data_IF_656276516771
#
_entry.id   IF_656276516771
#
_cell.length_a   1.000
_cell.length_b   1.000
_cell.length_c   1.000
_cell.angle_alpha   90.00
_cell.angle_beta   90.00
_cell.angle_gamma   90.00
#
_symmetry.space_group_name_H-M   'P 1'
#
loop_
_entity.id
_entity.type
_entity.pdbx_description
1 polymer ?
#
# COMPACT_ATOMS: atom_id res chain seq x y z
N UNK A 1 -4.04 -8.54 6.86
CA UNK A 1 -5.02 -7.96 5.69
C UNK A 1 -6.18 -8.37 5.92
N UNK A 2 -7.06 -7.42 5.76
CA UNK A 2 -8.50 -8.43 5.82
C UNK A 2 -8.91 -8.14 4.35
N UNK A 3 -8.72 -9.24 3.35
CA UNK A 3 -9.02 -9.71 1.66
C UNK A 3 -10.35 -9.37 1.59
N UNK A 4 -10.99 -9.55 2.75
CA UNK A 4 -13.12 -9.30 2.32
C UNK A 4 -13.19 -7.58 1.58
N UNK A 5 -11.88 -7.07 2.52
CA UNK A 5 -12.64 -5.76 1.70
C UNK A 5 -12.09 -5.14 0.66
N UNK A 6 -11.35 -6.30 -0.70
CA UNK A 6 -11.08 -6.13 -1.90
C UNK A 6 -10.29 -4.52 -2.16
N UNK A 7 -9.81 -4.15 -0.98
CA UNK A 7 -9.16 -3.28 -1.02
C UNK A 7 -7.77 -2.90 -2.10
N UNK A 8 -6.76 -3.69 -2.18
CA UNK A 8 -6.28 -3.88 -3.71
C UNK A 8 -6.89 -3.56 -4.59
N UNK A 9 -8.13 -4.18 -5.12
CA UNK A 9 -8.83 -3.65 -6.48
C UNK A 9 -9.75 -2.19 -6.44
N UNK A 10 -9.58 -1.57 -5.78
CA UNK A 10 -10.61 -0.64 -5.25
C UNK A 10 -9.84 1.00 -5.17
N UNK A 11 -8.28 0.75 -5.46
CA UNK A 11 -7.18 1.51 -5.80
C UNK A 11 -6.59 2.45 -6.85
N UNK A 12 -6.05 3.30 -7.19
CA UNK A 12 -5.48 3.45 -8.30
C UNK A 12 -4.41 2.92 -8.95
N UNK A 13 -3.53 1.63 -8.06
CA UNK A 13 -2.41 1.04 -8.31
C UNK A 13 -3.42 0.14 -8.67
N UNK A 14 -3.97 -0.77 -8.63
CA UNK A 14 -5.05 -1.69 -9.57
C UNK A 14 -4.68 -1.45 -11.16
N UNK A 15 -4.56 -0.44 -11.87
CA UNK A 15 -4.80 0.11 -13.19
C UNK A 15 -3.10 -0.55 -13.61
N UNK A 16 -2.36 0.28 -12.54
CA UNK A 16 -0.63 -0.43 -12.98
C UNK A 16 -1.03 -2.10 -12.79
N UNK A 17 -1.62 -2.63 -12.35
CA UNK A 17 -1.46 -4.05 -11.65
C UNK A 17 -1.81 -4.99 -12.98
N UNK A 18 -2.93 -4.57 -13.48
CA UNK A 18 -3.48 -4.84 -14.62
C UNK A 18 -2.74 -4.68 -15.72
N UNK A 19 -1.62 -3.35 -15.85
CA UNK A 19 -0.45 -3.58 -16.85
C UNK A 19 0.49 -4.33 -16.69
N UNK A 20 0.50 -4.91 -15.67
CA UNK A 20 1.33 -6.15 -15.18
C UNK A 20 3.21 -5.07 -14.34
N UNK A 21 2.43 -4.70 -13.77
CA UNK A 21 3.40 -2.94 -13.23
C UNK A 21 2.90 -3.69 -11.56
N UNK A 22 4.29 -4.29 -10.85
CA UNK A 22 3.74 -4.71 -9.71
C UNK A 22 3.75 -3.53 -8.64
N UNK A 23 3.18 -3.31 -7.80
CA UNK A 23 2.45 -2.85 -6.87
C UNK A 23 2.73 -3.09 -5.79
N UNK A 24 2.78 -1.95 -4.60
CA UNK A 24 2.67 -2.30 -3.02
C UNK A 24 1.70 -0.99 -2.68
N UNK A 25 0.72 -1.94 -2.02
CA UNK A 25 -0.65 -1.47 -1.25
C UNK A 25 -0.02 -0.77 0.18
N UNK A 26 -0.01 0.22 0.72
CA UNK A 26 0.66 1.04 1.57
C UNK A 26 -0.52 1.91 1.73
N UNK A 27 -1.80 1.38 2.44
CA UNK A 27 -2.86 2.01 3.26
C UNK A 27 -2.92 1.65 4.77
N UNK A 28 -3.37 2.88 5.28
CA UNK A 28 -3.26 2.90 6.96
C UNK A 28 -4.78 1.98 7.28
N UNK A 29 -5.73 1.91 6.08
CA UNK A 29 -6.87 1.75 6.67
C UNK A 29 -7.04 0.03 6.54
N UNK A 30 -6.26 -0.33 5.44
CA UNK A 30 -5.97 -1.55 4.45
C UNK A 30 -6.17 -2.75 5.82
N UNK A 31 -6.19 -2.39 6.91
CA UNK A 31 -6.11 -3.73 8.53
C UNK A 31 -4.80 -3.71 8.76
N UNK A 32 -4.76 -4.41 10.13
CA UNK A 32 -3.17 -4.87 10.54
C UNK A 32 -2.38 -4.10 10.75
N UNK A 33 -2.61 -3.06 10.96
CA UNK A 33 -2.44 -1.93 11.40
C UNK A 33 -1.57 -2.24 13.13
N UNK A 34 -0.25 -1.76 13.31
CA UNK A 34 0.49 -1.74 14.40
C UNK A 34 0.61 -1.08 14.88
N UNK A 35 0.31 -0.55 15.77
CA UNK A 35 0.87 0.81 16.22
C UNK A 35 1.56 0.80 17.34
N UNK A 36 2.78 1.60 17.54
CA UNK A 36 3.55 1.64 18.59
C UNK A 36 3.23 1.51 20.00
N UNK A 37 2.42 2.47 20.03
CA UNK A 37 1.51 2.30 21.37
C UNK A 37 0.40 1.31 21.37
N UNK A 38 0.24 0.11 22.25
CA UNK A 38 -1.03 -0.55 22.50
C UNK A 38 -1.00 -1.75 21.41
N UNK A 39 0.20 -1.56 19.80
CA UNK A 39 0.13 -2.95 19.12
C UNK A 39 -0.90 -2.87 18.12
N UNK A 40 -1.25 -4.46 17.65
CA UNK A 40 -1.85 -4.90 16.53
C UNK A 40 -3.63 -4.05 17.00
N UNK A 41 -4.00 -4.37 18.39
CA UNK A 41 -4.76 -4.55 18.89
C UNK A 41 -5.80 -3.10 19.35
N UNK A 42 -4.77 -2.10 19.10
CA UNK A 42 -5.27 -0.70 19.17
C UNK A 42 -5.37 -0.40 18.05
N UNK A 43 -4.56 -0.45 17.22
CA UNK A 43 -4.64 -0.40 15.60
C UNK A 43 -5.49 -1.12 14.62
N UNK A 44 -6.49 -2.15 15.38
CA UNK A 44 -7.31 -2.66 14.86
C UNK A 44 -8.84 -1.69 15.01
N UNK A 45 -8.77 -1.61 16.81
CA UNK A 45 -9.28 -0.43 17.04
C UNK A 45 -9.34 0.80 16.35
N UNK A 46 -8.37 1.09 16.44
CA UNK A 46 -8.17 2.88 15.80
C UNK A 46 -8.90 2.65 13.96
N UNK A 47 -8.82 1.84 13.59
CA UNK A 47 -8.93 1.36 11.88
C UNK A 47 -10.73 0.88 12.42
N UNK A 48 -11.18 0.22 13.02
CA UNK A 48 -12.36 0.06 13.38
C UNK A 48 -13.25 1.21 13.93
N UNK A 49 -12.57 2.28 14.37
CA UNK A 49 -13.28 3.53 14.70
C UNK A 49 -13.35 4.45 13.91
N UNK A 50 -12.14 4.22 13.14
CA UNK A 50 -12.42 5.43 11.68
C UNK A 50 -12.98 4.96 10.40
N UNK A 51 -12.74 3.72 10.52
CA UNK A 51 -13.43 3.50 9.42
C UNK A 51 -14.79 3.39 9.29
N UNK A 52 -15.85 2.91 10.49
CA UNK A 52 -17.03 3.02 11.00
C UNK A 52 -17.90 4.49 10.96
N UNK A 53 -16.97 5.40 11.37
CA UNK A 53 -17.05 6.61 12.17
C UNK A 53 -16.89 8.20 11.29
N UNK A 54 -16.55 8.19 10.80
CA UNK A 54 -15.12 9.21 9.78
C UNK A 54 -15.09 8.66 8.56
N UNK A 55 -14.26 8.05 8.01
CA UNK A 55 -13.99 7.34 6.91
C UNK A 55 -15.28 8.31 5.34
N UNK A 56 -14.68 8.89 4.97
CA UNK A 56 -15.66 9.93 3.69
C UNK A 56 -16.91 10.67 4.82
N UNK A 57 -16.67 10.90 5.80
CA UNK A 57 -17.30 11.76 6.57
C UNK A 57 -16.91 13.02 6.93
N UNK A 58 -17.40 14.40 7.38
CA UNK A 58 -16.80 15.59 7.49
C UNK A 58 -15.90 15.51 8.83
N UNK A 59 -15.78 14.28 9.26
CA UNK A 59 -14.83 14.52 10.24
C UNK A 59 -13.43 13.82 10.21
N UNK A 60 -13.54 13.25 8.75
CA UNK A 60 -11.94 13.09 7.92
C UNK A 60 -11.21 14.43 7.92
N UNK A 61 -10.89 15.19 8.51
CA UNK A 61 -10.03 16.68 8.56
C UNK A 61 -8.99 16.63 9.45
N UNK A 62 -7.94 17.46 8.89
CA UNK A 62 -6.52 17.84 9.68
C UNK A 62 -6.96 18.10 10.98
N UNK A 63 -5.88 17.35 11.93
CA UNK A 63 -6.09 17.84 13.53
C UNK A 63 -4.60 18.16 13.81
N UNK A 64 -4.21 18.96 14.70
CA UNK A 64 -2.77 19.34 15.24
C UNK A 64 -2.56 18.21 16.09
N UNK A 65 -3.81 17.57 16.86
CA UNK A 65 -3.72 16.35 17.71
C UNK A 65 -2.95 15.22 17.37
N UNK A 66 -2.79 15.38 15.63
CA UNK A 66 -2.83 13.74 15.23
C UNK A 66 -0.79 13.40 15.16
N UNK A 67 -0.86 12.09 15.72
CA UNK A 67 0.60 11.54 16.14
C UNK A 67 0.81 11.36 14.53
N UNK A 68 1.65 12.06 14.31
CA UNK A 68 2.10 11.89 12.40
C UNK A 68 3.48 11.08 12.70
N UNK A 69 4.14 10.50 13.41
CA UNK A 69 5.29 9.50 13.53
C UNK A 69 5.50 8.03 12.55
N UNK A 70 3.58 7.76 12.74
CA UNK A 70 3.59 6.90 11.51
C UNK A 70 3.62 7.43 10.59
N UNK A 71 3.27 8.18 9.98
CA UNK A 71 3.69 9.00 8.75
C UNK A 71 4.94 9.25 7.87
N UNK A 72 5.86 9.38 9.57
CA UNK A 72 7.24 9.98 8.77
C UNK A 72 8.00 8.47 8.42
N UNK A 73 7.62 7.75 9.23
CA UNK A 73 7.92 6.36 8.90
C UNK A 73 7.79 5.93 7.66
N UNK A 74 6.41 6.08 7.02
CA UNK A 74 6.21 5.92 5.61
C UNK A 74 7.03 6.47 4.74
N UNK A 75 7.11 7.90 4.72
CA UNK A 75 7.76 8.73 4.10
C UNK A 75 9.20 8.46 3.72
N UNK A 76 10.09 8.16 5.22
CA UNK A 76 11.42 6.82 5.06
C UNK A 76 11.32 6.28 4.29
N UNK A 77 10.00 5.16 4.36
CA UNK A 77 10.17 4.09 3.97
C UNK A 77 10.03 4.05 2.16
N UNK A 78 9.13 5.28 1.53
CA UNK A 78 8.89 5.46 0.32
C UNK A 78 10.27 5.91 -0.50
N UNK A 79 11.05 6.84 0.48
CA UNK A 79 11.96 7.44 0.08
C UNK A 79 13.19 6.16 -0.42
N UNK A 80 13.50 5.30 0.49
CA UNK A 80 14.19 4.30 0.56
C UNK A 80 13.66 3.23 -0.61
N UNK A 81 12.90 3.50 -0.93
CA UNK A 81 12.31 2.48 -1.81
C UNK A 81 12.45 2.89 -3.38
N UNK A 82 11.99 4.30 -3.61
CA UNK A 82 12.07 5.43 -4.61
C UNK A 82 13.67 5.26 -5.02
N UNK A 83 14.35 5.30 -4.29
CA UNK A 83 16.34 5.30 -4.04
C UNK A 83 16.77 4.36 -4.71
N UNK A 84 16.26 3.23 -4.22
CA UNK A 84 16.98 2.05 -3.94
C UNK A 84 16.20 1.61 -5.24
N UNK A 85 15.44 1.46 -6.05
CA UNK A 85 14.71 1.00 -7.05
C UNK A 85 15.41 2.15 -8.59
N UNK A 86 15.27 3.38 -7.73
CA UNK A 86 15.46 4.97 -9.10
C UNK A 86 16.94 4.72 -9.61
N UNK A 87 17.95 4.18 -8.36
CA UNK A 87 19.46 4.31 -8.38
C UNK A 87 19.46 2.68 -9.07
N UNK A 88 18.98 2.08 -9.55
CA UNK A 88 19.41 0.56 -9.87
C UNK A 88 18.72 0.42 -11.23
N UNK A 89 19.29 -1.25 -11.49
CA UNK A 89 18.18 -1.61 -13.10
C UNK A 89 17.83 -2.96 -12.52
N UNK A 90 17.53 -2.98 -10.98
CA UNK A 90 16.56 -4.07 -10.59
C UNK A 90 15.02 -3.49 -10.71
N UNK A 91 14.45 -4.91 -11.70
CA UNK A 91 12.84 -4.64 -12.15
C UNK A 91 12.02 -5.35 -11.10
N UNK A 92 11.20 -4.40 -10.09
CA UNK A 92 10.44 -5.70 -9.17
C UNK A 92 9.47 -6.49 -10.08
N UNK A 93 9.63 -7.88 -8.78
CA UNK A 93 8.61 -8.83 -9.74
C UNK A 93 7.25 -9.49 -9.07
N UNK A 94 6.43 -9.85 -9.32
CA UNK A 94 5.20 -10.28 -8.30
C UNK A 94 5.87 -11.19 -7.88
N UNK A 95 5.14 -11.60 -6.31
CA UNK A 95 5.39 -13.02 -5.97
C UNK A 95 4.86 -14.36 -6.65
N UNK A 96 5.69 -15.39 -6.51
CA UNK A 96 5.27 -16.50 -7.95
C UNK A 96 3.56 -17.00 -7.56
N UNK A 97 3.05 -16.82 -6.41
CA UNK A 97 1.63 -16.99 -6.67
C UNK A 97 0.46 -15.78 -7.06
N UNK A 98 0.90 -15.01 -7.35
CA UNK A 98 -0.07 -13.23 -7.68
C UNK A 98 -0.45 -13.80 -9.04
N UNK A 99 -1.36 -13.39 -9.20
CA UNK A 99 -2.74 -13.76 -10.28
C UNK A 99 -2.03 -12.37 -11.25
N UNK A 100 -1.56 -11.77 -10.89
CA UNK A 100 -0.51 -10.95 -12.08
C UNK A 100 0.93 -11.08 -12.68
N UNK A 101 1.28 -12.17 -11.88
CA UNK A 101 2.35 -12.64 -12.55
C UNK A 101 2.59 -13.18 -14.17
N UNK A 102 1.77 -13.60 -14.63
CA UNK A 102 1.34 -13.83 -15.97
C UNK A 102 1.71 -12.73 -16.90
N UNK A 103 1.01 -11.36 -16.18
CA UNK A 103 0.88 -10.33 -17.33
C UNK A 103 1.91 -9.70 -17.30
N UNK A 104 3.10 -9.70 -15.90
CA UNK A 104 4.11 -9.39 -15.47
C UNK A 104 4.98 -10.25 -16.65
N UNK A 105 4.94 -10.90 -16.70
CA UNK A 105 5.80 -11.56 -18.07
C UNK A 105 5.74 -11.47 -19.17
N UNK A 106 4.64 -11.20 -20.04
CA UNK A 106 4.24 -10.17 -20.96
C UNK A 106 4.82 -8.88 -20.96
N UNK A 107 4.45 -8.18 -20.35
CA UNK A 107 5.59 -7.10 -19.70
C UNK A 107 6.92 -7.04 -20.20
N UNK A 108 7.67 -7.75 -19.55
CA UNK A 108 8.94 -7.95 -19.54
C UNK A 108 9.46 -7.84 -20.65
N UNK A 109 8.76 -8.88 -21.73
CA UNK A 109 9.12 -9.71 -22.97
C UNK A 109 9.33 -8.08 -23.86
N UNK A 110 8.23 -7.48 -23.59
CA UNK A 110 7.88 -6.33 -24.53
C UNK A 110 9.33 -5.32 -23.98
N UNK A 111 9.72 -4.94 -22.63
CA UNK A 111 10.63 -4.18 -22.57
C UNK A 111 11.88 -4.79 -22.78
N UNK A 112 12.01 -6.10 -23.20
CA UNK A 112 13.16 -6.59 -23.73
C UNK A 112 13.43 -6.29 -25.25
N UNK A 113 12.43 -6.66 -25.79
CA UNK A 113 12.45 -6.25 -27.15
C UNK A 113 13.36 -4.63 -28.13
N UNK A 114 13.40 -3.83 -26.64
CA UNK A 114 13.28 -2.49 -27.13
C UNK A 114 15.03 -2.57 -26.41
#
# INVERSE_FOLDING_TARGET
SLPENGLFFRADHFSMARGGVPVLLIMGIAGASDLVEGGRVAGDAWIAEYVGNCYHQTCDEWSPDWDLRGAIMDMELFHTIVRELGDSRRWPQWNPGSEFRAVRIKSDAIRASR
#
